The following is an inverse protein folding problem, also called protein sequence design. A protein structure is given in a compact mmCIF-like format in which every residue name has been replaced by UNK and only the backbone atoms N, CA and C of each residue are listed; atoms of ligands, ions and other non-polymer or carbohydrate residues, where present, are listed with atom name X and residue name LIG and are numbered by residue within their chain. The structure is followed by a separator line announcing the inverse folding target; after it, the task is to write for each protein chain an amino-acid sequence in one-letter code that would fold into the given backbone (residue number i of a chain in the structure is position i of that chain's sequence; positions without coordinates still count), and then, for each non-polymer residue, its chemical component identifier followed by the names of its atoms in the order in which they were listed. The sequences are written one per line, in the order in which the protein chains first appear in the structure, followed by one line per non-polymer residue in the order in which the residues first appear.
data_IF_015734061618
#
_entry.id   IF_015734061618
#
_cell.length_a   1.000
_cell.length_b   1.000
_cell.length_c   1.000
_cell.angle_alpha   90.00
_cell.angle_beta   90.00
_cell.angle_gamma   90.00
#
_symmetry.space_group_name_H-M   'P 1'
#
loop_
_entity.id
_entity.type
_entity.pdbx_description
1 polymer ?
#
# COMPACT_ATOMS: atom_id res chain seq x y z
N UNK A 1 -12.19 -1.02 -9.25
CA UNK A 1 -12.09 -1.93 -8.42
C UNK A 1 -11.70 -1.13 -6.93
N UNK A 2 -12.15 -1.94 -5.56
CA UNK A 2 -12.11 -0.92 -4.71
C UNK A 2 -10.92 -1.85 -3.87
N UNK A 3 -10.57 -0.84 -3.18
CA UNK A 3 -8.74 -1.19 -2.42
C UNK A 3 -8.99 -2.37 -1.61
N UNK A 4 -10.47 -3.20 -0.55
CA UNK A 4 -10.64 -4.46 0.08
C UNK A 4 -10.66 -5.15 -1.30
N UNK A 5 -10.84 -5.21 -2.32
CA UNK A 5 -11.29 -6.10 -3.19
C UNK A 5 -10.06 -6.70 -3.87
N UNK A 6 -9.03 -5.74 -4.54
CA UNK A 6 -8.03 -5.92 -4.74
C UNK A 6 -6.78 -6.79 -3.44
N UNK A 7 -7.49 -6.24 -2.21
CA UNK A 7 -6.84 -7.22 -1.14
C UNK A 7 -6.82 -8.46 -0.92
N UNK A 8 -8.10 -8.88 -1.34
CA UNK A 8 -8.89 -9.94 -1.71
C UNK A 8 -8.26 -11.04 -2.38
N UNK A 9 -7.88 -10.10 -3.37
CA UNK A 9 -7.80 -11.15 -5.14
C UNK A 9 -5.77 -10.94 -4.48
N UNK A 10 -5.44 -10.70 -3.66
CA UNK A 10 -4.07 -10.62 -3.47
C UNK A 10 -3.98 -11.52 -2.51
N UNK A 11 -4.96 -12.37 -1.53
CA UNK A 11 -5.04 -13.09 -0.85
C UNK A 11 -5.08 -14.22 -1.93
N UNK A 12 -5.99 -14.45 -2.16
CA UNK A 12 -6.27 -15.72 -3.40
C UNK A 12 -4.68 -15.92 -4.21
N UNK A 13 -4.27 -15.12 -4.27
CA UNK A 13 -2.46 -15.51 -5.66
C UNK A 13 -1.68 -16.12 -4.12
N UNK A 14 -2.11 -15.23 -3.29
CA UNK A 14 -1.11 -15.96 -2.34
C UNK A 14 -1.06 -17.23 -1.59
N UNK A 15 -2.71 -17.58 -1.53
CA UNK A 15 -2.88 -18.83 -1.40
C UNK A 15 -2.46 -20.03 -2.26
N UNK A 16 -1.66 -19.76 -4.10
CA UNK A 16 -1.56 -20.31 -4.97
C UNK A 16 0.08 -20.79 -4.47
N UNK A 17 0.91 -19.90 -3.96
CA UNK A 17 2.31 -20.05 -4.00
C UNK A 17 2.78 -20.80 -2.82
N UNK A 18 3.62 -22.18 -3.02
CA UNK A 18 4.49 -22.60 -1.74
C UNK A 18 5.26 -21.39 -0.93
N UNK A 19 5.71 -22.36 0.05
CA UNK A 19 6.45 -21.41 0.94
C UNK A 19 7.61 -21.48 0.27
N UNK A 20 8.77 -21.96 -0.52
CA UNK A 20 10.07 -21.64 -0.87
C UNK A 20 9.48 -20.85 -2.77
N UNK A 21 8.98 -21.06 -3.21
CA UNK A 21 8.11 -19.90 -4.19
C UNK A 21 8.41 -17.98 -3.53
N UNK A 22 7.36 -17.91 -2.26
CA UNK A 22 7.10 -16.85 -1.50
C UNK A 22 8.90 -16.46 -1.03
N UNK A 23 9.62 -17.45 -0.75
CA UNK A 23 11.32 -17.15 -0.57
C UNK A 23 11.95 -16.74 -1.54
N UNK A 24 11.79 -17.27 -2.45
CA UNK A 24 12.75 -17.36 -3.61
C UNK A 24 13.03 -16.25 -4.03
N UNK A 25 14.24 -15.34 -4.16
CA UNK A 25 15.12 -14.45 -4.69
C UNK A 25 15.78 -14.85 -5.28
N UNK A 26 14.98 -14.32 -7.72
CA UNK A 26 15.86 -14.85 -8.73
C UNK A 26 17.16 -14.17 -8.56
N UNK A 27 17.52 -13.05 -8.48
CA UNK A 27 19.35 -12.34 -8.49
C UNK A 27 19.38 -11.42 -7.50
N UNK A 28 20.07 -10.93 -6.85
CA UNK A 28 20.78 -9.69 -6.09
C UNK A 28 19.88 -8.59 -6.48
N UNK A 29 19.50 -7.93 -5.62
CA UNK A 29 18.65 -6.46 -6.19
C UNK A 29 17.12 -6.77 -6.31
N UNK A 30 16.39 -7.76 -6.44
CA UNK A 30 15.14 -8.52 -6.99
C UNK A 30 14.67 -8.89 -5.49
N UNK A 31 13.37 -8.48 -5.65
CA UNK A 31 12.62 -8.68 -4.13
C UNK A 31 11.93 -10.53 -4.41
N UNK A 32 12.04 -10.99 -3.53
CA UNK A 32 10.99 -12.24 -3.56
C UNK A 32 9.47 -11.59 -3.53
N UNK A 33 8.21 -12.84 -4.36
CA UNK A 33 7.23 -12.43 -3.59
C UNK A 33 6.95 -12.24 -2.11
N UNK A 34 7.22 -12.94 -1.31
CA UNK A 34 7.44 -12.62 -0.04
C UNK A 34 7.47 -10.98 0.60
N UNK A 35 8.76 -10.97 0.15
CA UNK A 35 9.28 -9.00 0.14
C UNK A 35 8.19 -8.14 -0.51
N UNK A 36 7.49 -8.44 -1.41
CA UNK A 36 6.49 -7.46 -2.14
C UNK A 36 4.99 -7.96 -1.78
N UNK A 37 5.02 -9.52 -0.32
CA UNK A 37 3.60 -9.19 0.07
C UNK A 37 3.76 -7.98 1.32
N UNK A 38 4.83 -8.43 2.51
CA UNK A 38 5.50 -7.80 3.16
C UNK A 38 5.13 -6.15 3.15
N UNK A 39 5.72 -5.77 1.92
CA UNK A 39 5.26 -4.27 2.03
C UNK A 39 4.49 -3.84 1.57
N UNK A 40 3.48 -4.14 0.69
CA UNK A 40 1.82 -3.74 0.22
C UNK A 40 1.24 -4.26 1.73
N UNK A 41 1.45 -5.15 2.73
CA UNK A 41 0.69 -4.57 3.76
C UNK A 41 1.37 -3.73 4.34
N UNK A 42 2.56 -3.79 4.42
CA UNK A 42 3.47 -2.43 5.85
C UNK A 42 2.87 -1.44 5.16
N UNK A 43 3.10 -1.08 4.53
CA UNK A 43 2.36 0.42 3.32
C UNK A 43 1.20 0.95 3.19
N UNK A 44 0.58 0.06 3.48
CA UNK A 44 -1.05 0.09 3.24
C UNK A 44 -1.21 0.14 5.07
N UNK A 45 -0.85 -0.34 5.90
CA UNK A 45 -1.29 0.32 7.30
C UNK A 45 -0.71 1.34 7.79
N UNK A 46 0.67 1.89 7.35
CA UNK A 46 1.19 3.21 7.44
C UNK A 46 0.07 4.13 6.94
N UNK A 47 -0.60 4.06 5.96
CA UNK A 47 -1.87 4.79 4.99
C UNK A 47 -2.56 4.81 6.30
N UNK A 48 -3.46 3.98 6.51
CA UNK A 48 -4.74 3.60 7.14
C UNK A 48 -4.56 4.39 8.93
N UNK A 49 -3.14 4.34 9.60
CA UNK A 49 -2.43 4.89 10.67
C UNK A 49 -2.59 6.51 10.16
N UNK A 50 -2.63 6.87 8.90
CA UNK A 50 -2.89 8.08 8.45
C UNK A 50 -4.23 8.98 8.57
N UNK A 51 -5.27 8.04 8.24
CA UNK A 51 -6.88 7.70 8.02
C UNK A 51 -6.85 8.27 9.49
N UNK A 52 -6.41 7.68 10.28
CA UNK A 52 -6.64 7.52 11.90
C UNK A 52 -6.32 8.85 12.83
N UNK A 53 -5.17 8.97 12.25
CA UNK A 53 -4.65 10.49 12.70
C UNK A 53 -6.00 11.43 11.88
N UNK A 54 -6.08 11.64 10.80
CA UNK A 54 -6.77 12.51 10.21
C UNK A 54 -8.26 12.72 10.60
N UNK A 55 -8.41 11.65 11.25
CA UNK A 55 -10.19 11.20 12.22
C UNK A 55 -10.09 11.75 13.61
N UNK A 56 -8.36 11.79 14.11
CA UNK A 56 -8.73 12.75 15.60
C UNK A 56 -8.02 13.88 15.64
N UNK A 57 -7.72 14.77 14.20
CA UNK A 57 -7.18 15.90 14.61
C UNK A 57 -8.63 16.71 14.81
N UNK A 58 -8.04 17.92 15.51
CA UNK A 58 -9.17 18.99 15.90
C UNK A 58 -8.69 20.56 14.88
N UNK A 59 -7.53 20.59 14.63
CA UNK A 59 -6.99 21.70 13.89
C UNK A 59 -7.42 21.24 12.37
N UNK A 60 -7.52 22.26 11.65
CA UNK A 60 -7.96 22.52 10.39
C UNK A 60 -6.48 22.78 9.96
N UNK A 61 -6.19 21.71 8.24
CA UNK A 61 -4.59 21.97 7.48
C UNK A 61 -4.92 22.83 6.30
N UNK A 62 -5.20 23.76 5.90
CA UNK A 62 -5.22 24.53 4.42
C UNK A 62 -4.62 24.06 3.16
N UNK A 63 -3.65 23.75 3.71
CA UNK A 63 -2.65 23.59 2.20
C UNK A 63 -3.13 22.32 2.07
N UNK A 64 -2.82 21.99 0.75
CA UNK A 64 -3.30 20.83 0.07
C UNK A 64 -2.06 20.05 -0.60
N UNK A 65 -2.35 19.17 -1.66
CA UNK A 65 -0.82 18.42 -2.58
C UNK A 65 -0.10 19.38 -3.12
N UNK A 66 1.40 18.76 -2.80
CA UNK A 66 1.96 18.85 -4.12
C UNK A 66 1.71 18.85 -5.44
N UNK A 67 1.92 19.44 -6.16
CA UNK A 67 2.39 19.36 -7.61
C UNK A 67 1.88 18.26 -8.51
N UNK A 68 3.11 17.24 -7.57
CA UNK A 68 3.11 15.63 -8.28
C UNK A 68 2.58 15.28 -7.37
N UNK A 69 1.82 15.50 -6.35
CA UNK A 69 0.53 14.38 -5.71
C UNK A 69 -0.80 15.05 -6.41
N UNK A 70 -0.58 16.09 -6.98
CA UNK A 70 -2.46 16.36 -8.20
C UNK A 70 -2.22 15.57 -8.76
N UNK A 71 -0.89 15.43 -9.46
CA UNK A 71 -0.94 14.49 -10.93
C UNK A 71 -1.03 13.19 -10.61
N UNK A 72 -0.26 12.61 -9.80
CA UNK A 72 -1.21 11.24 -9.30
C UNK A 72 -2.22 11.14 -9.07
N UNK A 73 -3.04 11.81 -8.31
CA UNK A 73 -4.15 11.80 -7.71
C UNK A 73 -5.30 11.61 -9.50
N UNK A 74 -4.69 13.14 -10.11
CA UNK A 74 -5.73 12.88 -11.39
C UNK A 74 -5.42 11.87 -12.23
N UNK A 75 -4.36 11.31 -12.94
CA UNK A 75 -4.20 10.23 -13.23
C UNK A 75 -4.32 8.88 -12.90
N UNK A 76 -4.96 8.49 -11.67
CA UNK A 76 -5.36 7.42 -10.70
C UNK A 76 -4.54 6.57 -10.40
N UNK A 77 -3.16 7.15 -9.96
CA UNK A 77 -2.35 5.96 -10.03
C UNK A 77 -1.04 6.41 -9.82
N UNK A 78 0.45 5.41 -9.67
CA UNK A 78 1.69 5.84 -9.56
C UNK A 78 1.65 5.10 -11.28
N UNK A 79 2.89 5.93 -11.56
CA UNK A 79 2.96 5.46 -12.86
C UNK A 79 3.53 4.19 -13.08
N UNK A 80 3.99 3.49 -14.53
CA UNK A 80 3.91 2.21 -14.91
C UNK A 80 5.67 2.15 -14.76
N UNK A 81 6.60 2.97 -14.16
CA UNK A 81 7.82 2.45 -14.06
C UNK A 81 8.48 2.04 -12.77
N UNK A 82 9.62 1.59 -12.27
CA UNK A 82 10.03 1.40 -11.47
C UNK A 82 10.53 2.28 -10.64
N UNK A 83 10.24 2.70 -9.46
CA UNK A 83 10.57 3.71 -8.56
C UNK A 83 11.42 3.38 -7.43
N UNK A 84 12.88 4.15 -7.62
CA UNK A 84 13.67 4.11 -6.58
C UNK A 84 13.84 4.98 -5.42
N UNK A 85 13.35 4.34 -4.58
CA UNK A 85 13.83 5.51 -3.14
C UNK A 85 15.00 5.90 -2.90
N UNK A 86 15.66 6.48 -2.54
CA UNK A 86 17.15 7.18 -1.86
C UNK A 86 17.71 5.80 -1.14
N UNK A 87 19.12 5.14 -1.43
CA UNK A 87 19.65 4.35 -0.95
C UNK A 87 19.12 4.19 0.94
N UNK A 88 19.27 5.08 1.42
CA UNK A 88 18.48 5.32 2.88
C UNK A 88 17.32 4.69 3.09
N UNK A 89 16.51 4.61 1.97
CA UNK A 89 15.45 4.42 2.14
C UNK A 89 14.66 3.10 1.45
N UNK A 90 15.78 2.75 0.44
CA UNK A 90 15.83 1.40 -0.26
C UNK A 90 16.09 0.05 0.70
N UNK A 91 15.87 0.18 2.15
CA UNK A 91 16.21 -1.53 2.48
C UNK A 91 15.43 -2.61 2.18
N UNK A 92 14.95 -3.56 1.50
CA UNK A 92 14.98 -4.98 1.34
C UNK A 92 13.70 -5.25 2.66
N UNK A 93 12.44 -5.15 2.06
CA UNK A 93 11.68 -5.87 2.72
C UNK A 93 11.54 -6.63 3.53
N UNK A 94 10.66 -6.88 4.60
CA UNK A 94 10.85 -8.36 5.47
C UNK A 94 10.55 -9.75 4.39
N UNK A 95 11.45 -10.55 4.74
CA UNK A 95 11.44 -12.12 3.54
C UNK A 95 11.05 -13.55 4.93
N UNK A 96 11.04 -12.94 6.09
CA UNK A 96 11.27 -14.04 7.15
C UNK A 96 9.58 -14.41 7.41
N UNK A 97 8.26 -13.67 7.14
CA UNK A 97 7.39 -14.35 7.03
C UNK A 97 7.11 -15.49 6.63
N UNK A 98 6.15 -16.27 7.37
CA UNK A 98 5.78 -18.04 6.56
C UNK A 98 4.32 -17.51 5.94
N UNK A 99 3.88 -18.30 4.58
CA UNK A 99 3.03 -17.98 4.22
C UNK A 99 1.94 -17.72 5.23
N UNK A 100 1.40 -18.36 5.86
CA UNK A 100 0.24 -18.11 7.20
C UNK A 100 0.24 -17.06 8.25
N UNK A 101 1.06 -16.37 8.45
CA UNK A 101 1.31 -14.84 8.63
C UNK A 101 1.07 -13.88 7.37
N UNK A 102 1.71 -13.89 5.97
CA UNK A 102 0.92 -13.27 5.74
C UNK A 102 -0.23 -13.18 5.11
N UNK A 103 -1.33 -14.33 5.26
CA UNK A 103 -2.40 -14.78 4.99
C UNK A 103 -2.72 -13.92 6.53
N UNK A 104 -2.78 -13.95 7.45
CA UNK A 104 -3.31 -13.59 8.56
C UNK A 104 -3.09 -12.10 9.15
N UNK A 105 -1.66 -11.20 8.51
CA UNK A 105 -1.86 -10.13 7.83
C UNK A 105 -2.34 -9.36 6.43
N UNK A 106 -2.71 -10.32 5.78
CA UNK A 106 -3.98 -9.79 4.71
C UNK A 106 -5.43 -9.58 5.38
N UNK A 107 -5.99 -10.74 6.05
CA UNK A 107 -6.79 -10.64 6.56
C UNK A 107 -7.31 -9.71 7.29
N UNK A 108 -6.38 -9.32 8.50
CA UNK A 108 -5.99 -7.74 9.21
C UNK A 108 -6.17 -7.05 8.53
N UNK A 109 -5.56 -6.49 7.74
CA UNK A 109 -5.69 -5.58 6.77
C UNK A 109 -6.73 -5.21 6.52
N UNK A 110 -7.64 -6.35 5.38
CA UNK A 110 -9.03 -6.47 4.78
C UNK A 110 -9.68 -5.93 6.07
N UNK A 111 -10.03 -6.70 7.30
CA UNK A 111 -10.81 -5.92 8.06
C UNK A 111 -10.49 -4.56 8.17
N UNK A 112 -9.52 -4.15 8.64
CA UNK A 112 -9.26 -2.72 8.66
C UNK A 112 -9.73 -1.87 7.64
N UNK A 113 -9.59 -2.46 6.19
CA UNK A 113 -10.03 -1.10 4.95
C UNK A 113 -11.38 -1.05 5.42
N UNK A 114 -12.23 -2.54 5.43
CA UNK A 114 -13.49 -2.53 6.04
C UNK A 114 -14.65 -1.78 6.88
N UNK A 115 -13.51 -1.60 8.19
CA UNK A 115 -13.91 -0.75 9.22
C UNK A 115 -14.04 0.54 8.52
N UNK A 116 -12.79 0.85 8.04
CA UNK A 116 -12.56 2.21 7.73
C UNK A 116 -13.84 3.21 6.38
N UNK A 117 -14.52 2.08 5.57
CA UNK A 117 -14.80 2.44 4.54
C UNK A 117 -16.25 3.62 4.59
N UNK A 118 -17.00 3.15 5.52
CA UNK A 118 -17.85 3.50 5.61
C UNK A 118 -18.03 5.02 6.26
N UNK A 119 -16.54 5.15 6.99
CA UNK A 119 -16.77 6.38 7.96
C UNK A 119 -15.58 7.34 7.05
N UNK A 120 -14.83 7.10 6.50
CA UNK A 120 -13.42 8.06 5.46
C UNK A 120 -14.37 9.18 4.57
N UNK A 121 -15.16 9.13 4.22
CA UNK A 121 -16.39 10.15 3.70
C UNK A 121 -16.98 11.28 4.56
N UNK A 122 -17.17 10.60 5.73
CA UNK A 122 -17.74 12.00 6.35
C UNK A 122 -16.59 12.70 7.45
N UNK A 123 -15.23 12.15 7.66
CA UNK A 123 -13.90 13.14 8.30
C UNK A 123 -14.05 14.46 7.17
N UNK A 124 -13.57 15.18 8.08
CA UNK A 124 -13.98 16.87 7.51
C UNK A 124 -12.37 16.70 6.26
N UNK A 125 -12.38 17.08 5.79
CA UNK A 125 -11.60 16.98 4.47
C UNK A 125 -10.51 18.14 4.46
N UNK A 126 -10.58 18.88 5.48
CA UNK A 126 -9.55 19.93 6.15
C UNK A 126 -8.55 18.96 7.20
N UNK A 127 -9.10 18.14 7.80
CA UNK A 127 -8.21 17.32 8.69
C UNK A 127 -7.00 16.33 7.76
N UNK A 128 -6.01 16.85 7.98
CA UNK A 128 -4.56 16.45 6.56
C UNK A 128 -3.71 16.11 7.65
N UNK A 129 -2.80 15.12 7.48
CA UNK A 129 -0.96 14.84 7.78
C UNK A 129 -0.46 15.06 6.36
N UNK A 130 0.31 15.57 6.50
CA UNK A 130 1.34 15.54 6.13
C UNK A 130 2.41 14.28 4.95
N UNK A 131 2.18 14.04 3.45
CA UNK A 131 2.84 13.23 3.18
C UNK A 131 4.50 13.63 2.48
N UNK A 132 5.19 12.99 2.63
CA UNK A 132 6.73 13.76 1.84
C UNK A 132 6.76 13.96 0.45
N UNK A 133 6.54 12.99 -0.35
CA UNK A 133 5.98 12.81 -1.83
C UNK A 133 4.79 13.83 -2.17
N UNK A 134 3.58 13.72 -1.82
CA UNK A 134 2.32 13.96 -1.95
C UNK A 134 2.07 15.45 -1.41
N UNK A 135 2.28 15.82 -0.24
CA UNK A 135 1.66 16.77 0.06
C UNK A 135 0.78 16.78 1.41
N UNK A 136 -0.14 17.47 1.63
CA UNK A 136 -0.86 17.49 2.51
C UNK A 136 -2.56 16.40 1.90
N UNK A 137 -2.62 15.46 2.39
CA UNK A 137 -3.58 14.62 2.15
C UNK A 137 -4.61 14.20 3.57
N UNK A 138 -6.07 14.36 3.18
CA UNK A 138 -6.95 14.14 4.06
C UNK A 138 -7.00 12.16 3.68
N UNK A 139 -8.00 11.86 4.47
CA UNK A 139 -8.51 10.77 5.41
C UNK A 139 -8.65 9.59 3.86
N UNK A 140 -9.44 10.86 3.06
CA UNK A 140 -10.27 9.83 1.56
C UNK A 140 -8.72 9.52 1.33
N UNK A 141 -8.20 10.15 0.69
CA UNK A 141 -6.42 10.17 0.08
C UNK A 141 -5.92 9.50 0.45
N UNK A 142 -5.59 9.35 1.97
CA UNK A 142 -4.73 8.42 2.52
C UNK A 142 -5.43 7.08 2.25
N UNK A 143 -6.65 6.73 2.27
CA UNK A 143 -7.47 5.53 2.00
C UNK A 143 -7.46 5.13 0.34
N UNK A 144 -7.33 6.26 -0.16
CA UNK A 144 -7.42 5.87 -1.61
C UNK A 144 -5.79 5.22 -1.95
N UNK A 145 -5.08 6.07 -1.40
CA UNK A 145 -3.34 5.45 -1.59
C UNK A 145 -3.27 3.65 -1.53
N UNK A 146 -4.10 3.32 -0.75
CA UNK A 146 -3.80 2.04 -0.49
C UNK A 146 -4.35 1.05 -1.61
N UNK A 147 -5.58 1.66 -2.18
CA UNK A 147 -6.05 1.35 -3.26
C UNK A 147 -4.81 1.31 -4.47
N UNK A 148 -4.31 2.40 -4.71
CA UNK A 148 -3.05 2.94 -5.72
C UNK A 148 -1.62 2.63 -5.39
N UNK A 149 -1.50 2.33 -4.36
CA UNK A 149 -0.30 1.43 -4.13
C UNK A 149 -0.33 0.27 -4.48
N UNK A 150 -1.07 -0.52 -3.83
CA UNK A 150 -1.32 -2.22 -4.28
C UNK A 150 -1.67 -1.95 -5.50
N UNK A 151 -2.35 -1.70 -6.50
CA UNK A 151 -2.77 -2.02 -7.57
C UNK A 151 -1.20 -1.48 -8.56
N UNK A 152 -0.63 -0.51 -8.21
CA UNK A 152 1.11 -0.65 -8.58
C UNK A 152 1.92 -1.99 -9.06
N UNK A 153 1.92 -2.43 -7.15
CA UNK A 153 2.54 -3.38 -7.17
C UNK A 153 1.78 -5.09 -7.84
N UNK A 154 0.53 -5.00 -8.62
CA UNK A 154 0.09 -6.02 -9.49
C UNK A 154 1.08 -6.47 -10.99
N UNK A 155 1.95 -5.37 -10.82
CA UNK A 155 2.94 -5.87 -12.17
C UNK A 155 4.22 -6.36 -11.65
N UNK A 156 4.40 -5.64 -10.39
CA UNK A 156 5.93 -6.52 -9.92
C UNK A 156 5.72 -7.77 -9.57
N UNK A 157 4.41 -8.16 -8.48
CA UNK A 157 3.77 -9.47 -8.79
C UNK A 157 3.95 -10.53 -10.04
N UNK A 158 3.62 -9.77 -11.41
CA UNK A 158 3.31 -10.68 -12.56
C UNK A 158 4.87 -10.62 -12.95
N UNK A 159 5.52 -9.98 -12.82
CA UNK A 159 7.26 -9.71 -12.87
C UNK A 159 8.04 -10.76 -12.05
N UNK A 160 7.51 -11.14 -10.88
CA UNK A 160 7.69 -11.97 -10.05
C UNK A 160 8.25 -13.26 -10.43
N UNK A 161 6.65 -13.69 -10.49
CA UNK A 161 5.89 -14.87 -11.04
C UNK A 161 6.54 -15.27 -11.98
N UNK A 162 6.88 -14.41 -12.95
CA UNK A 162 7.70 -14.95 -14.30
C UNK A 162 9.28 -15.43 -14.49
N UNK A 163 9.88 -15.66 -12.67
CA UNK A 163 11.15 -16.06 -12.16
C UNK A 163 10.90 -17.42 -11.62
N UNK A 164 9.29 -17.96 -11.01
CA UNK A 164 8.82 -19.15 -10.33
C UNK A 164 8.92 -20.11 -11.60
#
# INVERSE_FOLDING_TARGET
MSGIKLIQDFQKDLSKYSSEQLKYIPREGVWSLGQMYDHIILVAHEYLDNVEVCAGLKEEQPLGKTAAGERLFIAGGFPPVKIRLPDEMNAPPNNTDTKGELESRLDALAERLASWEPKVNSIHPNLKVAHGGFGWLNAKEWYALVEMHSRHHLRQQKELEGYL
#
